data_IF_743432021855
#
_entry.id   IF_743432021855
#
_cell.length_a   1.000
_cell.length_b   1.000
_cell.length_c   1.000
_cell.angle_alpha   90.00
_cell.angle_beta   90.00
_cell.angle_gamma   90.00
#
_symmetry.space_group_name_H-M   'P 1'
#
loop_
_entity.id
_entity.type
_entity.pdbx_description
1 polymer ?
#
# COMPACT_ATOMS: atom_id res chain seq x y z
N UNK A 1 -18.45 -21.40 5.46
CA UNK A 1 -17.55 -22.42 5.10
C UNK A 1 -17.55 -23.34 6.03
N UNK A 2 -17.34 -25.06 5.08
CA UNK A 2 -16.49 -25.98 5.66
C UNK A 2 -15.28 -25.51 6.39
N UNK A 3 -14.81 -25.88 7.60
CA UNK A 3 -13.04 -25.55 8.03
C UNK A 3 -12.33 -26.19 7.31
N UNK A 4 -12.51 -27.52 6.85
CA UNK A 4 -11.57 -28.12 5.63
C UNK A 4 -11.23 -27.02 4.57
N UNK A 5 -12.32 -26.84 3.75
CA UNK A 5 -12.48 -25.45 2.65
C UNK A 5 -11.44 -24.76 3.19
N UNK A 6 -12.09 -24.03 4.12
CA UNK A 6 -11.00 -22.76 4.51
C UNK A 6 -9.59 -23.00 4.97
N UNK A 7 -8.88 -24.47 5.78
CA UNK A 7 -7.86 -24.44 5.80
C UNK A 7 -7.29 -24.89 4.36
N UNK A 8 -7.57 -25.77 3.28
CA UNK A 8 -7.12 -25.57 2.38
C UNK A 8 -7.29 -24.42 1.45
N UNK A 9 -7.72 -23.36 1.69
CA UNK A 9 -7.38 -22.03 0.99
C UNK A 9 -6.27 -21.31 1.38
N UNK A 10 -6.28 -21.28 3.14
CA UNK A 10 -5.24 -20.67 3.86
C UNK A 10 -4.06 -21.69 3.13
N UNK A 11 -3.96 -22.65 3.54
CA UNK A 11 -2.52 -23.53 3.30
C UNK A 11 -2.12 -23.09 1.63
N UNK A 12 -3.08 -23.28 0.33
CA UNK A 12 -2.50 -22.56 -0.73
C UNK A 12 -2.07 -21.47 -0.68
N UNK A 13 -2.77 -20.18 -0.01
CA UNK A 13 -2.33 -18.78 -0.33
C UNK A 13 -1.02 -18.58 0.64
N UNK A 14 -0.72 -19.54 1.58
CA UNK A 14 1.15 -19.29 2.08
C UNK A 14 2.17 -20.01 1.60
N UNK A 15 1.90 -21.57 0.51
CA UNK A 15 3.28 -21.80 -0.15
C UNK A 15 4.02 -20.45 -0.77
N UNK A 16 3.45 -19.52 -1.34
CA UNK A 16 4.51 -18.59 -2.16
C UNK A 16 4.90 -18.04 -1.04
N UNK A 17 4.17 -17.29 0.40
CA UNK A 17 4.50 -16.49 1.01
C UNK A 17 5.95 -17.12 1.97
N UNK A 18 5.95 -18.35 2.04
CA UNK A 18 7.00 -19.18 3.16
C UNK A 18 8.64 -18.62 1.62
N UNK A 19 8.56 -18.49 1.14
CA UNK A 19 9.74 -18.26 0.24
C UNK A 19 10.05 -17.04 0.16
N UNK A 20 9.15 -15.84 0.53
CA UNK A 20 9.82 -14.49 0.39
C UNK A 20 9.81 -13.99 2.47
N UNK A 21 9.51 -14.79 2.94
CA UNK A 21 9.14 -14.64 4.46
C UNK A 21 9.63 -15.58 5.44
N UNK A 22 9.99 -16.77 5.01
CA UNK A 22 10.63 -17.55 5.81
C UNK A 22 9.81 -18.23 6.44
N UNK A 23 10.76 -18.69 7.70
CA UNK A 23 10.16 -19.13 8.99
C UNK A 23 9.11 -18.12 9.97
N UNK A 24 9.11 -16.89 9.23
CA UNK A 24 7.84 -16.68 9.85
C UNK A 24 6.38 -16.76 9.24
N UNK A 25 6.53 -16.89 8.04
CA UNK A 25 5.27 -17.41 7.32
C UNK A 25 4.68 -18.82 8.01
N UNK A 26 5.56 -19.32 8.30
CA UNK A 26 5.02 -21.11 8.92
C UNK A 26 4.27 -20.68 9.84
N UNK A 27 5.40 -19.87 10.67
CA UNK A 27 4.66 -19.45 12.37
C UNK A 27 3.27 -19.12 11.99
N UNK A 28 2.95 -17.79 11.14
CA UNK A 28 1.72 -17.34 11.01
C UNK A 28 0.85 -18.03 10.71
N UNK A 29 1.09 -18.88 8.99
CA UNK A 29 0.40 -20.00 8.99
C UNK A 29 -0.01 -20.82 9.98
N UNK A 30 0.68 -21.36 11.06
CA UNK A 30 0.55 -22.32 11.96
C UNK A 30 -0.47 -21.76 13.01
N UNK A 31 -0.66 -20.56 13.26
CA UNK A 31 -1.73 -19.59 14.19
C UNK A 31 -3.24 -19.74 13.47
N UNK A 32 -2.59 -19.57 11.97
CA UNK A 32 -4.09 -19.49 11.00
C UNK A 32 -4.51 -20.24 11.37
N UNK A 33 -4.16 -21.65 11.28
CA UNK A 33 -4.81 -22.90 11.14
C UNK A 33 -5.26 -22.96 12.75
N UNK A 34 -4.76 -23.00 13.71
CA UNK A 34 -5.30 -23.22 15.00
C UNK A 34 -6.82 -22.62 15.46
N UNK A 35 -6.50 -21.00 14.78
CA UNK A 35 -7.85 -19.89 15.06
C UNK A 35 -8.66 -20.74 14.06
N UNK A 36 -8.63 -21.44 12.90
CA UNK A 36 -9.38 -22.12 12.38
C UNK A 36 -10.24 -23.40 13.15
N UNK A 37 -9.15 -23.92 13.59
CA UNK A 37 -9.84 -24.92 14.29
C UNK A 37 -10.32 -25.20 15.99
N UNK A 38 -9.74 -24.25 16.44
CA UNK A 38 -9.40 -23.98 18.07
C UNK A 38 -10.42 -22.43 18.41
N UNK A 39 -9.46 -21.75 18.80
CA UNK A 39 -10.26 -20.28 18.69
C UNK A 39 -9.96 -19.22 18.13
N UNK A 40 -10.61 -18.24 18.01
CA UNK A 40 -10.09 -16.79 17.31
C UNK A 40 -9.02 -16.29 18.48
N UNK A 41 -8.64 -16.50 19.09
CA UNK A 41 -7.52 -16.04 20.19
C UNK A 41 -5.92 -16.27 19.64
N UNK A 42 -6.16 -17.62 18.69
CA UNK A 42 -4.79 -17.54 18.15
C UNK A 42 -4.50 -16.42 17.55
N UNK A 43 -5.68 -15.73 16.79
CA UNK A 43 -5.33 -14.55 15.64
C UNK A 43 -4.53 -13.24 16.26
N UNK A 44 -4.54 -12.93 17.75
CA UNK A 44 -3.57 -12.05 18.53
C UNK A 44 -2.16 -12.40 18.25
N UNK A 45 -2.03 -14.04 18.55
CA UNK A 45 -0.63 -14.13 18.41
C UNK A 45 0.09 -14.05 17.30
N UNK A 46 -1.08 -14.77 16.11
CA UNK A 46 -0.45 -14.56 15.00
C UNK A 46 -0.31 -12.49 14.59
N UNK A 47 -1.02 -11.91 14.84
CA UNK A 47 -0.43 -10.32 14.87
C UNK A 47 0.74 -10.16 15.74
N UNK A 48 0.77 -10.18 16.76
CA UNK A 48 2.29 -10.36 17.49
C UNK A 48 3.21 -10.85 16.73
N UNK A 49 3.31 -12.16 16.03
CA UNK A 49 4.48 -12.50 15.08
C UNK A 49 4.94 -11.56 14.16
N UNK A 50 3.51 -10.54 13.42
CA UNK A 50 3.84 -9.99 11.90
C UNK A 50 4.25 -8.82 12.68
N UNK A 51 3.94 -8.16 14.23
CA UNK A 51 4.68 -6.55 14.80
C UNK A 51 6.16 -6.91 15.24
N UNK A 52 6.57 -8.47 15.83
CA UNK A 52 7.42 -8.36 15.99
C UNK A 52 8.90 -8.62 15.11
N UNK A 53 7.97 -9.32 13.41
CA UNK A 53 8.85 -8.94 12.40
C UNK A 53 9.02 -8.07 11.84
N UNK A 54 7.89 -7.21 11.70
CA UNK A 54 8.16 -5.87 11.15
C UNK A 54 9.11 -4.98 11.89
N UNK A 55 9.13 -4.93 13.20
CA UNK A 55 9.83 -4.48 13.94
C UNK A 55 10.88 -4.49 14.14
N UNK A 56 11.61 -5.79 14.05
CA UNK A 56 12.98 -6.31 13.86
C UNK A 56 13.25 -6.05 12.47
N UNK A 57 12.99 -5.78 11.25
CA UNK A 57 12.60 -5.12 9.93
C UNK A 57 12.90 -3.93 9.63
N UNK A 58 12.20 -3.18 10.41
CA UNK A 58 11.85 -1.68 9.88
C UNK A 58 12.09 -0.54 11.15
N UNK A 59 12.77 -1.27 12.25
CA UNK A 59 13.18 -0.23 13.24
C UNK A 59 14.53 0.39 12.57
N UNK A 60 14.82 0.01 12.01
CA UNK A 60 16.29 0.50 11.19
C UNK A 60 15.81 1.75 10.49
N UNK A 61 14.71 1.86 9.58
CA UNK A 61 14.42 2.99 8.84
C UNK A 61 13.72 3.76 9.68
N UNK A 62 13.16 3.68 10.69
CA UNK A 62 12.18 4.89 11.27
C UNK A 62 13.41 5.72 12.22
N UNK A 63 14.89 5.15 12.43
CA UNK A 63 15.59 6.24 12.74
C UNK A 63 16.40 7.23 11.65
N UNK A 64 16.03 6.80 10.43
CA UNK A 64 16.70 7.29 8.85
C UNK A 64 15.84 8.32 8.40
N UNK A 65 15.98 9.14 9.07
CA UNK A 65 15.26 10.57 8.67
C UNK A 65 13.52 11.10 9.22
N UNK A 66 13.58 11.57 10.00
CA UNK A 66 12.81 12.62 10.23
C UNK A 66 12.61 13.52 9.03
N UNK A 67 12.13 13.74 7.94
CA UNK A 67 12.47 14.30 6.78
C UNK A 67 11.79 15.54 7.40
N UNK A 68 12.71 16.44 8.07
CA UNK A 68 12.21 17.57 7.98
C UNK A 68 10.96 18.29 7.46
N UNK A 69 9.85 18.39 7.49
CA UNK A 69 8.96 19.24 7.01
C UNK A 69 8.98 20.91 7.63
N UNK A 70 10.49 21.05 7.47
CA UNK A 70 10.30 22.73 8.06
C UNK A 70 9.99 23.77 7.00
N UNK A 71 9.59 23.59 5.74
CA UNK A 71 9.31 24.02 4.87
C UNK A 71 7.67 24.29 3.76
N UNK A 72 7.01 23.05 5.03
CA UNK A 72 5.40 23.34 4.51
C UNK A 72 4.76 24.65 4.87
N UNK A 73 4.98 25.59 4.32
CA UNK A 73 4.11 26.51 4.33
C UNK A 73 3.07 26.02 3.71
N UNK A 74 2.04 26.23 4.73
CA UNK A 74 0.85 26.23 4.96
C UNK A 74 -0.06 27.12 3.84
N UNK A 75 0.45 27.53 2.42
CA UNK A 75 -0.02 28.16 1.64
C UNK A 75 0.01 27.46 0.46
N UNK A 76 0.45 26.13 0.26
CA UNK A 76 -0.24 25.18 -0.85
C UNK A 76 -0.35 23.67 -0.51
N UNK A 77 -1.71 23.49 -0.15
CA UNK A 77 -2.05 22.22 0.41
C UNK A 77 -2.53 21.88 -1.66
N UNK A 78 -1.99 20.87 -1.79
CA UNK A 78 -2.28 20.42 -2.56
C UNK A 78 -3.26 18.63 -2.48
N UNK A 79 -3.99 18.41 -3.11
CA UNK A 79 -5.16 17.42 -3.62
C UNK A 79 -4.19 16.66 -4.92
N UNK A 80 -4.06 15.57 -4.20
CA UNK A 80 -2.99 14.54 -5.29
C UNK A 80 -4.23 13.16 -5.61
N UNK A 81 -4.28 13.72 -7.13
CA UNK A 81 -4.91 12.52 -7.29
C UNK A 81 -4.46 11.09 -8.53
N UNK A 82 -4.28 10.14 -8.13
CA UNK A 82 -3.35 9.01 -8.91
C UNK A 82 -4.92 8.59 -9.60
N UNK A 83 -4.41 8.38 -11.05
CA UNK A 83 -4.85 7.86 -11.83
C UNK A 83 -3.76 7.29 -13.33
N UNK A 84 -3.51 5.96 -13.07
CA UNK A 84 -2.33 5.63 -14.12
C UNK A 84 -2.28 5.71 -15.21
N UNK A 85 -3.69 5.38 -16.14
CA UNK A 85 -3.63 5.96 -17.45
C UNK A 85 -4.18 7.19 -18.12
N UNK A 86 -4.40 8.10 -17.00
CA UNK A 86 -4.43 9.35 -17.52
C UNK A 86 -6.17 9.32 -17.55
N UNK A 87 -6.67 10.56 -17.27
CA UNK A 87 -8.22 11.09 -17.58
C UNK A 87 -8.98 10.53 -18.73
N UNK A 88 -8.41 10.09 -19.57
CA UNK A 88 -8.67 10.18 -20.86
C UNK A 88 -9.97 8.22 -20.96
N UNK A 89 -8.87 7.86 -19.77
CA UNK A 89 -9.31 6.19 -19.61
C UNK A 89 -10.42 6.28 -18.52
N UNK A 90 -10.32 7.09 -17.57
CA UNK A 90 -11.73 6.90 -16.34
C UNK A 90 -13.13 6.94 -16.93
N UNK A 91 -13.17 5.98 -16.24
CA UNK A 91 -14.90 5.67 -15.70
C UNK A 91 -15.40 6.90 -16.28
N UNK A 92 -16.63 6.98 -16.66
CA UNK A 92 -17.66 8.67 -16.47
C UNK A 92 -17.83 9.03 -14.87
N UNK A 93 -18.17 8.17 -14.28
CA UNK A 93 -18.18 7.99 -12.40
C UNK A 93 -17.34 9.16 -12.34
N UNK A 94 -15.81 8.32 -12.44
CA UNK A 94 -14.74 9.05 -12.00
C UNK A 94 -14.43 10.57 -12.32
N UNK A 95 -14.51 10.86 -13.52
CA UNK A 95 -14.54 12.06 -14.41
C UNK A 95 -14.98 12.96 -13.64
N UNK A 96 -16.93 12.46 -13.41
CA UNK A 96 -17.75 13.18 -12.71
C UNK A 96 -17.24 13.92 -11.29
N UNK A 97 -16.53 12.80 -10.63
CA UNK A 97 -16.14 13.12 -9.60
C UNK A 97 -14.85 13.99 -9.36
N UNK A 98 -14.11 13.64 -10.73
CA UNK A 98 -12.55 14.55 -10.80
C UNK A 98 -12.91 15.93 -10.95
N UNK A 99 -14.17 16.24 -11.85
CA UNK A 99 -14.40 17.29 -12.48
C UNK A 99 -14.93 18.25 -11.37
N UNK A 100 -16.40 17.19 -10.48
CA UNK A 100 -16.68 18.11 -9.29
C UNK A 100 -15.73 18.43 -7.94
N UNK A 101 -14.76 17.57 -8.34
CA UNK A 101 -13.63 17.86 -7.11
C UNK A 101 -12.57 19.11 -7.74
N UNK A 102 -12.02 19.38 -9.32
CA UNK A 102 -11.94 20.92 -9.56
C UNK A 102 -12.74 21.93 -9.18
N UNK A 103 -14.13 21.75 -9.97
CA UNK A 103 -14.73 22.82 -9.45
C UNK A 103 -14.94 23.42 -7.55
N UNK A 104 -14.82 22.66 -6.97
CA UNK A 104 -14.82 22.40 -5.81
C UNK A 104 -13.73 22.97 -4.28
N UNK A 105 -12.61 22.68 -5.13
CA UNK A 105 -11.16 22.56 -4.57
C UNK A 105 -11.01 24.07 -4.14
N UNK A 106 -11.69 25.30 -4.99
CA UNK A 106 -11.05 26.84 -4.25
C UNK A 106 -9.82 26.95 -4.30
N UNK A 107 -9.32 26.78 -3.09
CA UNK A 107 -8.03 27.11 -2.45
C UNK A 107 -7.02 26.32 -2.78
N UNK A 108 -7.24 24.88 -3.08
CA UNK A 108 -6.54 23.59 -3.07
C UNK A 108 -5.38 23.76 -4.38
N UNK A 109 -4.52 23.50 -4.59
CA UNK A 109 -4.27 22.74 -6.27
C UNK A 109 -4.41 21.38 -6.03
N UNK A 110 -5.17 20.79 -7.32
CA UNK A 110 -5.49 19.86 -7.78
C UNK A 110 -4.56 19.22 -8.21
N UNK A 111 -3.80 17.89 -8.40
CA UNK A 111 -2.49 17.68 -9.45
C UNK A 111 -3.24 15.92 -9.23
N UNK A 112 -3.29 15.88 -10.80
CA UNK A 112 -3.16 14.22 -11.21
C UNK A 112 -2.10 13.61 -11.82
N UNK A 113 -2.14 13.12 -11.06
CA UNK A 113 -0.39 12.05 -11.07
C UNK A 113 -0.96 10.64 -12.19
N UNK A 114 -0.11 10.97 -12.92
CA UNK A 114 -0.33 9.59 -14.28
C UNK A 114 0.95 8.67 -14.30
N UNK A 115 1.14 7.58 -15.45
CA UNK A 115 1.95 7.29 -15.84
C UNK A 115 3.15 8.43 -16.50
N UNK A 116 2.57 9.18 -17.01
CA UNK A 116 3.79 10.06 -18.36
C UNK A 116 4.44 11.40 -17.26
N UNK A 117 3.79 12.01 -15.70
CA UNK A 117 4.03 12.87 -15.07
C UNK A 117 4.50 11.84 -13.73
N UNK A 118 4.43 11.06 -13.31
CA UNK A 118 4.95 10.28 -12.02
C UNK A 118 6.09 10.44 -12.01
N UNK A 119 7.62 10.81 -12.28
CA UNK A 119 8.69 10.73 -12.55
C UNK A 119 9.04 12.31 -12.13
N UNK A 120 8.34 13.29 -12.31
CA UNK A 120 8.01 14.99 -12.21
C UNK A 120 8.11 15.07 -10.99
N UNK A 121 7.12 13.79 -10.09
CA UNK A 121 6.97 14.37 -8.60
C UNK A 121 7.84 13.14 -7.75
N UNK A 122 8.14 11.72 -7.96
CA UNK A 122 8.95 11.18 -7.33
C UNK A 122 9.55 10.04 -8.23
N UNK A 123 10.47 9.44 -7.62
CA UNK A 123 11.34 8.32 -8.12
C UNK A 123 10.83 6.88 -7.65
N UNK A 124 10.06 6.22 -8.52
CA UNK A 124 9.70 4.60 -7.77
C UNK A 124 10.71 3.99 -7.75
N UNK A 125 11.42 3.36 -6.36
CA UNK A 125 12.41 2.35 -7.05
C UNK A 125 12.45 1.46 -8.14
N UNK A 126 13.16 0.91 -8.99
CA UNK A 126 13.35 -0.20 -9.74
C UNK A 126 12.73 -1.28 -9.39
N UNK A 127 13.16 -2.15 -8.19
CA UNK A 127 12.54 -2.91 -7.73
C UNK A 127 10.82 -3.00 -8.01
N UNK A 128 10.36 -2.14 -6.99
CA UNK A 128 8.96 -1.96 -7.12
C UNK A 128 8.47 -1.66 -8.68
N UNK A 129 8.97 -0.96 -9.52
CA UNK A 129 7.93 -1.21 -10.72
C UNK A 129 8.59 -2.13 -11.60
N UNK A 130 9.49 -3.16 -11.37
CA UNK A 130 9.52 -4.43 -12.15
C UNK A 130 8.51 -5.59 -11.35
N UNK A 131 7.78 -4.92 -10.06
CA UNK A 131 7.26 -6.39 -9.63
C UNK A 131 5.38 -5.57 -10.35
N UNK A 132 5.68 -4.24 -10.17
CA UNK A 132 3.90 -3.56 -11.25
C UNK A 132 4.22 -4.69 -12.55
N UNK A 133 5.32 -4.16 -13.20
CA UNK A 133 5.53 -5.16 -14.65
C UNK A 133 5.30 -6.59 -14.71
N UNK A 134 5.63 -7.30 -13.41
CA UNK A 134 5.59 -8.66 -13.85
C UNK A 134 3.98 -9.20 -13.24
N UNK A 135 3.21 -8.24 -12.78
CA UNK A 135 2.05 -8.52 -11.97
C UNK A 135 1.91 -9.11 -10.52
N UNK A 136 3.37 -9.01 -10.20
CA UNK A 136 3.59 -9.86 -8.86
C UNK A 136 2.91 -8.66 -7.64
N UNK A 137 2.72 -7.06 -8.18
CA UNK A 137 2.24 -6.25 -7.37
C UNK A 137 0.89 -5.49 -8.16
N UNK A 138 -0.31 -5.65 -7.51
CA UNK A 138 -1.07 -4.81 -8.27
C UNK A 138 -0.99 -3.56 -8.34
N UNK A 139 -2.09 -3.22 -9.32
CA UNK A 139 -2.24 -1.57 -9.38
C UNK A 139 -2.30 -0.63 -8.12
N UNK A 140 -3.25 -1.68 -6.95
CA UNK A 140 -3.95 -1.43 -6.03
C UNK A 140 -3.25 -1.07 -4.98
N UNK A 141 -1.87 -1.66 -4.49
CA UNK A 141 -0.96 -1.51 -4.02
C UNK A 141 0.17 -0.47 -4.14
N UNK A 142 0.21 -0.49 -5.69
CA UNK A 142 1.35 0.19 -6.34
C UNK A 142 0.53 1.86 -5.67
N UNK A 143 -0.90 2.22 -6.02
CA UNK A 143 -1.01 3.40 -6.05
C UNK A 143 -1.08 3.64 -4.47
N UNK A 144 -1.24 2.48 -3.66
CA UNK A 144 -1.05 2.81 -1.77
C UNK A 144 1.00 3.47 -1.57
N UNK A 145 1.13 2.84 -2.92
CA UNK A 145 2.70 3.20 -2.40
C UNK A 145 2.86 4.79 -3.15
N UNK A 146 2.52 4.75 -4.03
CA UNK A 146 2.60 6.68 -4.75
C UNK A 146 1.95 7.29 -3.90
N UNK A 147 0.66 7.24 -3.47
CA UNK A 147 0.67 8.36 -2.30
C UNK A 147 0.92 7.86 -1.21
N UNK A 148 1.07 6.92 -0.40
CA UNK A 148 2.64 7.85 0.87
C UNK A 148 3.67 8.41 0.46
N UNK A 149 4.60 7.73 -1.05
CA UNK A 149 5.47 8.63 -1.39
C UNK A 149 5.11 10.12 -1.90
N UNK A 150 4.02 10.13 -2.14
CA UNK A 150 3.60 12.18 -2.21
C UNK A 150 3.50 12.84 -0.87
N UNK A 151 2.57 11.98 -0.20
CA UNK A 151 1.96 12.75 0.72
C UNK A 151 3.60 12.80 1.34
N UNK A 152 4.20 11.86 1.90
CA UNK A 152 5.77 11.76 2.55
C UNK A 152 6.78 13.06 2.15
N UNK A 153 6.89 13.38 0.55
CA UNK A 153 7.66 14.66 0.63
C UNK A 153 7.34 15.73 0.26
N UNK A 154 5.64 16.08 0.04
CA UNK A 154 5.16 17.34 -0.28
C UNK A 154 3.93 17.56 0.59
N UNK A 155 3.40 16.52 1.17
CA UNK A 155 2.20 16.70 2.42
C UNK A 155 0.91 16.74 1.48
N UNK A 156 -0.39 17.08 1.86
CA UNK A 156 -1.67 17.09 1.24
C UNK A 156 -2.58 17.23 2.15
#
# INVERSE_FOLDING_TARGET
>A
MNKIKQSYYSTKSYIPKVKYFGLVAIKIYLFDLLAIWFDDKFNLYKYKVIEDYLESKYNSFSNEKKIHNNDLSLKDKTIWIFWWQGESTMPEICKICYHSLLKHSKKYKVVMVTQNNLNDYIQIPRKIMQKVEKGSLSFTNFSDIVRCMLLARYGG
#
